data_IF_092566506457
#
_entry.id   IF_092566506457
#
_cell.length_a   1.000
_cell.length_b   1.000
_cell.length_c   1.000
_cell.angle_alpha   90.00
_cell.angle_beta   90.00
_cell.angle_gamma   90.00
#
_symmetry.space_group_name_H-M   'P 1'
#
loop_
_entity.id
_entity.type
_entity.pdbx_description
1 polymer ?
#
# COMPACT_ATOMS: atom_id res chain seq x y z
N UNK A 1 -6.57 20.68 23.06
CA UNK A 1 -6.24 20.85 22.24
C UNK A 1 -5.02 19.76 21.99
N UNK A 2 -3.67 20.61 22.13
CA UNK A 2 -2.30 20.14 22.37
C UNK A 2 -2.34 18.98 22.96
N UNK A 3 -2.70 18.50 23.98
CA UNK A 3 -2.97 17.03 25.10
C UNK A 3 -3.16 16.28 23.92
N UNK A 4 -4.72 16.13 23.12
CA UNK A 4 -5.11 15.55 22.58
C UNK A 4 -4.43 14.95 21.14
N UNK A 5 -3.54 16.21 20.64
CA UNK A 5 -3.00 15.91 19.23
C UNK A 5 -1.86 14.86 19.90
N UNK A 6 -0.89 15.16 21.27
CA UNK A 6 -0.09 14.56 21.11
C UNK A 6 -0.38 12.57 21.79
N UNK A 7 -1.25 12.78 22.32
CA UNK A 7 -1.43 11.39 22.59
C UNK A 7 -2.19 10.60 21.83
N UNK A 8 -2.62 11.54 20.15
CA UNK A 8 -2.84 10.84 19.47
C UNK A 8 -1.79 10.22 18.20
N UNK A 9 -0.40 11.28 18.65
CA UNK A 9 0.61 11.13 17.98
C UNK A 9 1.73 10.03 18.47
N UNK A 10 1.50 9.74 19.71
CA UNK A 10 1.72 9.03 20.41
C UNK A 10 1.63 7.01 20.24
N UNK A 11 0.16 6.93 20.00
CA UNK A 11 -0.55 6.23 20.21
C UNK A 11 -0.50 5.89 17.81
N UNK A 12 -0.46 6.86 17.34
CA UNK A 12 0.19 6.76 16.33
C UNK A 12 1.61 5.56 16.09
N UNK A 13 2.58 6.02 16.79
CA UNK A 13 4.09 5.67 16.80
C UNK A 13 3.97 3.88 17.55
N UNK A 14 3.27 4.29 18.16
CA UNK A 14 2.99 2.35 18.89
C UNK A 14 2.12 1.50 18.32
N UNK A 15 0.93 1.91 17.65
CA UNK A 15 0.15 1.17 16.88
C UNK A 15 0.77 0.98 15.51
N UNK A 16 1.20 1.94 14.81
CA UNK A 16 1.54 1.95 13.39
C UNK A 16 2.48 0.84 13.12
N UNK A 17 3.74 0.78 13.79
CA UNK A 17 5.03 -0.30 13.27
C UNK A 17 4.09 -1.77 14.12
N UNK A 18 3.40 -1.64 14.78
CA UNK A 18 2.29 -3.27 14.88
C UNK A 18 1.96 -3.72 13.44
N UNK A 19 1.09 -2.70 13.32
CA UNK A 19 0.09 -2.85 12.40
C UNK A 19 1.26 -3.29 10.86
N UNK A 20 2.32 -2.61 10.71
CA UNK A 20 3.19 -2.81 9.50
C UNK A 20 4.35 -4.45 10.17
N UNK A 21 4.00 -4.73 11.21
CA UNK A 21 4.80 -6.13 11.58
C UNK A 21 3.93 -6.76 11.45
N UNK A 22 2.57 -6.72 11.38
CA UNK A 22 1.40 -7.83 11.43
C UNK A 22 1.31 -8.25 10.03
N UNK A 23 1.28 -6.83 9.09
CA UNK A 23 1.13 -6.91 7.65
C UNK A 23 2.19 -7.79 6.63
N UNK A 24 3.14 -7.51 7.26
CA UNK A 24 4.71 -8.03 6.80
C UNK A 24 4.69 -9.87 7.16
N UNK A 25 4.11 -9.75 8.31
CA UNK A 25 4.09 -11.56 8.81
C UNK A 25 3.00 -11.82 8.00
N UNK A 26 1.56 -11.41 7.68
CA UNK A 26 0.77 -11.93 6.94
C UNK A 26 1.04 -12.51 5.45
N UNK A 27 1.97 -11.30 4.96
CA UNK A 27 2.47 -11.17 3.76
C UNK A 27 3.40 -12.49 3.81
N UNK A 28 4.63 -12.49 4.62
CA UNK A 28 5.39 -13.35 4.74
C UNK A 28 4.89 -14.99 4.50
N UNK A 29 3.55 -14.94 5.71
CA UNK A 29 3.30 -16.27 5.53
C UNK A 29 2.79 -16.90 4.58
N UNK A 30 1.78 -16.12 3.82
CA UNK A 30 0.89 -16.08 2.51
C UNK A 30 1.97 -16.48 1.57
N UNK A 31 3.26 -16.23 1.21
CA UNK A 31 4.09 -16.54 -0.05
C UNK A 31 4.95 -17.12 0.30
N UNK A 32 5.48 -17.78 1.72
CA UNK A 32 6.18 -18.92 2.25
C UNK A 32 5.21 -20.31 1.62
N UNK A 33 4.18 -19.71 0.91
CA UNK A 33 3.47 -21.03 0.57
C UNK A 33 3.37 -22.43 1.38
N UNK A 34 2.98 -21.91 2.95
CA UNK A 34 3.03 -22.89 3.49
C UNK A 34 1.73 -23.83 4.07
N UNK A 35 1.01 -22.78 3.44
CA UNK A 35 -0.82 -23.08 3.51
C UNK A 35 -1.00 -24.23 2.08
N UNK A 36 -0.49 -24.24 1.43
CA UNK A 36 -0.62 -25.50 -0.26
C UNK A 36 0.54 -26.39 -0.22
N UNK A 37 1.78 -26.35 -0.09
CA UNK A 37 3.03 -27.22 -0.32
C UNK A 37 3.99 -27.56 1.36
N UNK A 38 3.28 -27.24 2.46
CA UNK A 38 4.02 -27.54 3.04
C UNK A 38 5.89 -26.83 2.80
N UNK A 39 6.20 -26.47 2.20
CA UNK A 39 7.68 -26.19 2.45
C UNK A 39 7.88 -24.49 2.07
N UNK A 40 9.13 -24.41 3.40
CA UNK A 40 9.09 -22.74 3.01
C UNK A 40 9.97 -22.15 2.25
N UNK A 41 9.81 -21.52 1.37
CA UNK A 41 10.50 -20.80 0.25
C UNK A 41 10.78 -19.53 1.14
N UNK A 42 12.04 -19.27 1.84
CA UNK A 42 12.19 -17.70 2.57
C UNK A 42 12.39 -16.70 1.71
N UNK A 43 13.27 -17.38 0.34
CA UNK A 43 13.81 -16.29 -0.67
C UNK A 43 12.64 -15.56 -1.45
N UNK A 44 11.66 -16.47 -1.75
CA UNK A 44 10.44 -15.90 -2.20
C UNK A 44 9.32 -15.13 -1.41
N UNK A 45 9.63 -15.47 0.04
CA UNK A 45 8.44 -14.51 0.88
C UNK A 45 9.65 -13.20 0.95
N UNK A 46 10.63 -13.36 1.27
CA UNK A 46 11.84 -11.77 1.24
C UNK A 46 11.59 -11.26 -0.14
N UNK A 47 11.12 -11.65 -1.28
CA UNK A 47 11.26 -11.22 -2.09
C UNK A 47 10.04 -10.39 -2.47
N UNK A 48 9.03 -11.18 -2.19
CA UNK A 48 7.49 -10.36 -2.05
C UNK A 48 7.26 -9.27 -1.24
N UNK A 49 7.61 -9.41 -0.05
CA UNK A 49 7.87 -8.33 1.11
C UNK A 49 8.84 -6.73 0.88
N UNK A 50 9.83 -6.86 0.04
CA UNK A 50 10.66 -6.05 -0.61
C UNK A 50 9.68 -5.32 -1.55
N UNK A 51 9.25 -6.49 -2.66
CA UNK A 51 8.33 -6.12 -3.85
C UNK A 51 7.23 -5.19 -3.64
N UNK A 52 6.56 -5.76 -2.53
CA UNK A 52 5.09 -4.67 -2.26
C UNK A 52 5.11 -3.89 -1.23
N UNK A 53 6.50 -3.97 -0.29
CA UNK A 53 6.24 -3.95 1.33
C UNK A 53 6.91 -2.21 0.87
N UNK A 54 8.16 -2.46 0.07
CA UNK A 54 8.99 -1.21 -0.04
C UNK A 54 8.25 -0.02 -1.10
N UNK A 55 7.22 0.02 -1.82
CA UNK A 55 6.89 0.81 -2.50
C UNK A 55 5.48 1.42 -1.54
N UNK A 56 5.00 0.46 -0.77
CA UNK A 56 3.69 1.15 0.17
C UNK A 56 4.06 1.76 0.99
N UNK A 57 5.54 1.35 1.92
CA UNK A 57 6.01 2.28 2.95
C UNK A 57 6.31 3.61 2.48
N UNK A 58 7.07 3.44 1.11
CA UNK A 58 6.96 4.85 0.75
C UNK A 58 5.96 5.77 0.13
N UNK A 59 5.24 4.97 -0.14
CA UNK A 59 3.85 5.66 -0.06
C UNK A 59 2.75 6.05 1.11
N UNK A 60 2.98 5.57 1.82
CA UNK A 60 3.19 6.11 3.34
C UNK A 60 3.37 7.43 3.98
N UNK A 61 5.04 6.99 3.92
CA UNK A 61 5.72 8.36 4.14
C UNK A 61 5.59 9.67 3.22
N UNK A 62 5.04 9.40 2.61
CA UNK A 62 4.91 10.87 1.03
C UNK A 62 3.55 10.82 1.85
N UNK A 63 2.61 10.00 1.65
CA UNK A 63 0.97 10.74 2.12
C UNK A 63 0.95 11.28 3.78
N UNK A 64 1.91 10.71 4.67
CA UNK A 64 1.76 11.40 6.04
C UNK A 64 2.83 12.78 6.02
N UNK A 65 3.80 12.58 5.02
CA UNK A 65 4.64 14.45 4.80
C UNK A 65 3.64 15.15 4.35
N UNK A 66 3.40 15.10 3.20
CA UNK A 66 1.96 16.13 2.45
C UNK A 66 1.23 15.80 3.63
N UNK A 67 0.38 15.66 4.58
CA UNK A 67 -0.60 16.06 5.52
C UNK A 67 0.67 16.25 6.60
N UNK A 68 1.49 16.54 6.67
CA UNK A 68 1.93 17.25 7.74
C UNK A 68 2.49 18.55 7.28
N UNK A 69 2.54 18.94 6.11
CA UNK A 69 2.64 20.01 5.17
C UNK A 69 1.39 20.80 4.95
N UNK A 70 0.19 20.48 4.79
CA UNK A 70 -0.68 21.24 4.71
C UNK A 70 -1.35 21.55 6.30
N UNK A 71 -1.56 22.14 6.66
CA UNK A 71 -2.49 23.52 7.66
C UNK A 71 -3.43 22.62 8.44
N UNK A 72 -3.89 21.24 8.10
CA UNK A 72 -4.79 20.73 7.98
C UNK A 72 -4.25 19.96 9.75
N UNK A 73 -5.19 19.95 10.85
CA UNK A 73 -4.86 20.11 12.44
C UNK A 73 -4.91 18.28 11.90
N UNK A 74 -3.95 18.00 12.77
CA UNK A 74 -3.51 16.63 12.62
C UNK A 74 -4.71 15.52 13.58
N UNK A 75 -5.92 15.64 13.61
CA UNK A 75 -7.15 14.54 14.43
C UNK A 75 -6.00 13.54 14.90
N UNK A 76 -6.97 12.16 15.39
CA UNK A 76 -6.71 11.01 15.90
C UNK A 76 -7.34 10.42 14.70
N UNK A 77 -8.43 10.96 13.61
CA UNK A 77 -8.88 10.20 12.32
C UNK A 77 -7.71 10.25 11.46
N UNK A 78 -6.48 10.71 11.00
CA UNK A 78 -5.35 10.77 10.80
C UNK A 78 -4.34 9.54 10.94
N UNK A 79 -4.72 8.96 12.25
CA UNK A 79 -3.99 7.93 12.45
C UNK A 79 -4.61 6.52 11.84
N UNK A 80 -5.52 6.88 11.13
CA UNK A 80 -6.40 5.87 10.36
C UNK A 80 -5.67 5.26 8.79
N UNK A 81 -5.31 6.65 8.65
CA UNK A 81 -4.74 6.65 6.76
C UNK A 81 -3.72 6.01 6.63
N UNK A 82 -2.47 5.88 7.60
CA UNK A 82 -1.60 4.73 7.14
C UNK A 82 -1.96 3.71 6.76
N UNK A 83 -2.17 2.85 8.19
CA UNK A 83 -2.89 1.85 7.77
C UNK A 83 -3.76 1.46 6.53
N UNK A 84 -4.84 2.16 6.43
CA UNK A 84 -5.38 1.99 5.35
C UNK A 84 -4.87 1.68 3.94
N UNK A 85 -3.71 3.20 3.93
CA UNK A 85 -2.89 3.17 2.57
C UNK A 85 -2.09 1.91 2.76
N UNK A 86 -1.68 1.23 3.44
CA UNK A 86 -0.68 0.46 4.02
C UNK A 86 -1.38 -1.24 3.54
N UNK A 87 -2.31 -1.09 3.95
CA UNK A 87 -3.22 -2.04 3.56
C UNK A 87 -3.65 -2.38 1.65
N UNK A 88 -3.88 -0.95 1.03
CA UNK A 88 -4.48 -1.18 -0.35
C UNK A 88 -3.09 -0.98 -1.22
N UNK A 89 -2.14 -0.61 -0.77
CA UNK A 89 -0.48 -0.47 -1.15
C UNK A 89 -0.18 -2.02 -1.69
N UNK A 90 -0.13 -2.56 -0.08
CA UNK A 90 0.18 -4.54 -0.02
C UNK A 90 -0.85 -5.22 -0.90
N UNK A 91 -1.95 -4.57 -1.25
CA UNK A 91 -3.12 -5.52 -2.12
C UNK A 91 -2.88 -5.24 -3.67
N UNK A 92 -2.40 -3.97 -4.23
CA UNK A 92 -1.65 -3.38 -5.27
C UNK A 92 -0.63 -4.13 -5.47
N UNK A 93 0.51 -4.07 -4.81
CA UNK A 93 1.58 -4.71 -5.04
C UNK A 93 1.78 -6.48 -5.48
N UNK A 94 1.12 -6.82 -4.70
CA UNK A 94 0.32 -8.35 -4.86
C UNK A 94 0.10 -8.68 -6.11
N UNK A 95 -1.54 -8.14 -6.22
CA UNK A 95 -2.01 -8.51 -7.40
C UNK A 95 -1.44 -8.55 -8.63
N UNK A 96 -0.50 -7.50 -8.90
CA UNK A 96 0.94 -6.91 -10.04
C UNK A 96 1.58 -8.32 -10.16
N UNK A 97 2.26 -8.74 -8.78
CA UNK A 97 3.24 -9.72 -8.59
C UNK A 97 2.28 -11.31 -9.19
N UNK A 98 1.65 -11.55 -8.47
CA UNK A 98 0.85 -12.49 -9.05
C UNK A 98 0.04 -12.68 -9.84
N UNK A 99 0.17 -11.86 -10.88
CA UNK A 99 -0.21 -11.94 -12.20
C UNK A 99 0.78 -12.23 -13.09
N UNK A 100 2.14 -11.25 -12.76
CA UNK A 100 3.52 -11.57 -12.92
C UNK A 100 3.87 -12.96 -13.24
N UNK A 101 3.63 -13.73 -11.84
CA UNK A 101 3.88 -15.00 -11.61
C UNK A 101 2.95 -16.04 -12.52
N UNK A 102 2.06 -15.82 -12.93
CA UNK A 102 0.99 -16.70 -13.56
C UNK A 102 1.34 -16.31 -15.25
N UNK A 103 1.85 -15.18 -15.49
CA UNK A 103 2.33 -15.08 -17.25
C UNK A 103 3.46 -16.13 -17.35
N UNK A 104 3.45 -16.22 -18.89
CA UNK A 104 4.28 -17.03 -19.38
C UNK A 104 5.18 -16.46 -20.77
N UNK A 105 6.37 -16.69 -20.51
CA UNK A 105 7.26 -16.00 -21.39
C UNK A 105 8.17 -15.29 -21.52
N UNK A 106 9.11 -14.24 -21.41
CA UNK A 106 10.27 -13.23 -20.85
C UNK A 106 9.45 -12.48 -19.99
N UNK A 107 10.94 -12.20 -18.98
CA UNK A 107 10.32 -11.15 -17.96
C UNK A 107 9.46 -10.08 -18.28
N UNK A 108 10.04 -9.60 -19.75
CA UNK A 108 9.50 -8.07 -20.15
C UNK A 108 8.35 -8.75 -20.78
N UNK A 109 7.94 -9.39 -21.29
CA UNK A 109 6.28 -9.82 -21.90
C UNK A 109 5.26 -10.13 -20.60
N UNK A 110 5.81 -11.08 -19.67
CA UNK A 110 5.11 -10.96 -18.22
C UNK A 110 4.81 -10.12 -17.76
N UNK A 111 5.41 -9.28 -17.32
CA UNK A 111 5.44 -7.77 -16.92
C UNK A 111 4.55 -6.41 -17.79
N UNK A 112 4.67 -6.81 -18.90
CA UNK A 112 3.83 -6.08 -20.40
C UNK A 112 2.52 -6.54 -19.62
N UNK A 113 2.02 -7.71 -20.09
CA UNK A 113 0.71 -8.70 -19.59
C UNK A 113 0.22 -8.25 -18.04
N UNK A 114 0.96 -8.36 -17.11
CA UNK A 114 0.63 -7.99 -15.47
C UNK A 114 0.01 -6.62 -15.82
N UNK A 115 0.73 -5.86 -16.13
CA UNK A 115 0.51 -4.56 -15.74
C UNK A 115 -0.85 -4.04 -16.72
N UNK A 116 -1.01 -4.60 -18.19
CA UNK A 116 -1.88 -4.78 -19.14
C UNK A 116 -3.85 -5.14 -18.62
N UNK A 117 -3.49 -5.96 -18.26
CA UNK A 117 -4.59 -6.95 -17.57
C UNK A 117 -4.71 -6.47 -15.81
N UNK A 118 -4.11 -6.58 -14.87
CA UNK A 118 -4.06 -6.49 -13.82
C UNK A 118 -4.09 -4.84 -13.43
N UNK A 119 -3.34 -4.04 -13.74
CA UNK A 119 -2.70 -2.56 -13.79
C UNK A 119 -4.02 -2.09 -13.96
N UNK A 120 -4.75 -2.69 -15.10
CA UNK A 120 -6.26 -1.74 -15.51
C UNK A 120 -7.23 -2.23 -14.10
N UNK A 121 -7.54 -3.19 -13.61
CA UNK A 121 -8.05 -3.12 -12.52
C UNK A 121 -7.75 -2.80 -11.77
N UNK A 122 -6.68 -2.68 -11.15
CA UNK A 122 -5.87 -1.94 -9.99
C UNK A 122 -6.64 -0.45 -10.06
N UNK A 123 -6.41 0.55 -11.35
CA UNK A 123 -6.50 2.04 -11.33
C UNK A 123 -8.05 1.84 -11.51
N UNK A 124 -8.70 1.12 -11.80
CA UNK A 124 -10.42 1.18 -11.74
C UNK A 124 -10.80 1.20 -10.31
N UNK A 125 -10.43 0.16 -9.59
CA UNK A 125 -10.28 -0.17 -7.89
C UNK A 125 -9.73 1.56 -7.18
N UNK A 126 -8.59 1.74 -7.66
CA UNK A 126 -8.36 2.65 -7.03
C UNK A 126 -9.04 4.34 -7.42
N UNK A 127 -9.58 4.37 -8.44
CA UNK A 127 -11.03 5.11 -8.94
C UNK A 127 -11.95 4.94 -8.00
N UNK A 128 -12.62 4.08 -7.97
CA UNK A 128 -13.63 3.58 -7.05
C UNK A 128 -13.37 4.48 -5.62
N UNK A 129 -12.29 4.20 -4.86
CA UNK A 129 -11.92 3.87 -4.13
C UNK A 129 -11.66 5.69 -3.29
N UNK A 130 -10.75 5.82 -4.40
CA UNK A 130 -10.78 7.92 -4.39
C UNK A 130 -12.26 8.18 -4.60
N UNK A 131 -13.10 7.89 -5.57
CA UNK A 131 -14.22 8.82 -5.31
C UNK A 131 -15.58 8.53 -4.28
N UNK A 132 -15.52 7.36 -3.62
CA UNK A 132 -15.83 6.83 -2.20
C UNK A 132 -15.33 7.66 -1.09
N UNK A 133 -13.89 7.94 -1.09
CA UNK A 133 -13.24 8.87 0.14
C UNK A 133 -13.32 9.98 0.01
N UNK A 134 -13.25 10.62 -1.33
CA UNK A 134 -13.89 11.88 -2.03
C UNK A 134 -15.13 12.98 -1.15
N UNK A 135 -16.06 11.62 -1.30
CA UNK A 135 -17.53 12.35 -1.12
C UNK A 135 -17.37 12.82 0.06
N UNK A 136 -16.40 11.93 1.17
CA UNK A 136 -16.75 12.50 2.74
C UNK A 136 -16.06 14.15 2.96
N UNK A 137 -15.33 14.45 1.68
CA UNK A 137 -15.38 16.30 2.29
C UNK A 137 -16.51 17.18 1.66
N UNK A 138 -17.55 16.02 1.36
CA UNK A 138 -18.83 16.89 1.28
C UNK A 138 -19.95 16.86 3.35
N UNK A 139 -19.38 16.15 3.55
CA UNK A 139 -19.68 15.98 5.01
C UNK A 139 -19.33 17.13 6.06
N UNK A 140 -20.44 17.71 6.38
CA UNK A 140 -20.18 19.15 7.49
C UNK A 140 -19.08 18.73 8.50
N UNK A 141 -18.47 17.80 8.86
CA UNK A 141 -17.82 17.87 9.97
C UNK A 141 -16.50 17.73 9.51
N UNK A 142 -15.16 18.34 9.67
CA UNK A 142 -13.80 18.93 9.73
C UNK A 142 -12.96 18.14 9.56
N UNK A 143 -13.40 16.92 11.12
CA UNK A 143 -12.41 15.48 11.00
C UNK A 143 -12.90 14.62 9.63
N UNK A 144 -13.89 14.60 9.59
CA UNK A 144 -14.31 13.27 8.36
C UNK A 144 -14.12 14.30 6.70
N UNK A 145 -13.89 15.34 6.81
CA UNK A 145 -13.51 15.79 5.64
C UNK A 145 -11.73 15.71 5.62
N UNK A 146 -11.12 15.76 6.33
CA UNK A 146 -9.66 15.77 6.12
C UNK A 146 -9.42 13.95 6.20
N UNK A 147 -10.09 13.47 6.81
CA UNK A 147 -9.84 11.93 5.99
C UNK A 147 -10.32 11.70 4.54
N UNK A 148 -11.52 12.32 4.17
CA UNK A 148 -11.58 12.39 2.50
C UNK A 148 -10.01 12.69 2.06
N UNK A 149 -10.08 14.30 2.03
CA UNK A 149 -8.63 14.18 1.64
C UNK A 149 -7.30 13.34 1.52
N UNK A 150 -7.00 13.10 2.86
CA UNK A 150 -6.22 12.47 3.35
C UNK A 150 -5.84 10.86 2.41
N UNK A 151 -7.18 10.38 2.34
CA UNK A 151 -7.20 8.92 1.96
C UNK A 151 -6.94 9.56 0.29
N UNK A 152 -8.19 10.23 0.06
CA UNK A 152 -7.85 10.02 -1.45
C UNK A 152 -6.55 10.43 -2.22
N UNK A 153 -5.97 11.63 -1.48
CA UNK A 153 -4.21 12.07 -1.87
C UNK A 153 -3.45 10.23 -1.46
N UNK A 154 -3.81 9.91 -0.62
CA UNK A 154 -2.60 8.65 0.04
C UNK A 154 -2.93 7.27 -1.15
N UNK A 155 -4.72 7.40 -1.98
CA UNK A 155 -4.81 6.02 -2.49
C UNK A 155 -4.00 6.83 -4.24
N UNK A 156 -4.08 7.81 -4.32
CA UNK A 156 -3.53 8.56 -5.78
C UNK A 156 -1.45 8.04 -5.73
N UNK A 157 -1.43 8.39 -4.68
CA UNK A 157 0.41 8.61 -4.31
C UNK A 157 0.62 6.37 -4.20
N UNK A 158 -0.42 6.00 -3.75
CA UNK A 158 -0.11 4.69 -3.58
C UNK A 158 -0.07 3.40 -4.78
N UNK A 159 -1.11 4.50 -5.86
CA UNK A 159 -1.02 3.69 -6.66
C UNK A 159 0.03 4.20 -7.90
N UNK A 160 0.37 5.24 -8.18
CA UNK A 160 1.59 5.81 -8.78
C UNK A 160 2.88 5.43 -7.97
N UNK A 161 3.21 5.17 -6.86
CA UNK A 161 4.34 4.36 -6.60
C UNK A 161 4.47 2.79 -6.65
N UNK A 162 2.81 2.10 -6.07
CA UNK A 162 2.89 0.64 -7.10
C UNK A 162 3.29 0.40 -8.36
N UNK A 163 2.75 1.61 -9.33
CA UNK A 163 2.95 1.04 -10.98
C UNK A 163 4.40 1.67 -11.35
N UNK A 164 5.18 2.30 -10.51
CA UNK A 164 6.22 2.95 -11.04
C UNK A 164 6.94 1.76 -10.56
N UNK A 165 6.96 1.33 -9.02
CA UNK A 165 8.43 0.67 -8.76
C UNK A 165 8.03 -1.03 -8.26
N UNK A 166 7.02 -1.50 -8.18
CA UNK A 166 6.69 -2.68 -8.45
C UNK A 166 7.00 -3.83 -9.39
N UNK A 167 6.86 -3.06 -11.07
CA UNK A 167 7.20 -3.60 -12.28
C UNK A 167 8.80 -3.89 -12.27
N UNK A 168 9.60 -2.73 -11.41
CA UNK A 168 11.03 -2.18 -11.51
C UNK A 168 11.62 -3.42 -10.56
N UNK A 169 11.41 -3.61 -9.50
CA UNK A 169 11.94 -4.15 -8.39
C UNK A 169 11.46 -5.84 -8.65
N UNK A 170 10.30 -5.97 -9.43
CA UNK A 170 9.88 -7.20 -9.99
C UNK A 170 11.23 -7.78 -10.82
N UNK A 171 11.17 -6.69 -12.02
CA UNK A 171 11.84 -7.40 -12.75
C UNK A 171 13.66 -7.33 -12.63
N UNK A 172 14.36 -6.56 -11.75
CA UNK A 172 15.59 -6.44 -10.77
C UNK A 172 15.89 -7.65 -10.00
N UNK A 173 14.60 -8.49 -9.22
CA UNK A 173 14.93 -9.66 -8.70
C UNK A 173 15.07 -10.51 -9.79
N UNK A 174 13.86 -10.89 -10.84
CA UNK A 174 13.97 -12.19 -11.67
C UNK A 174 15.26 -12.90 -12.58
N UNK A 175 16.01 -10.86 -12.84
CA UNK A 175 17.27 -10.75 -13.95
C UNK A 175 17.88 -11.68 -12.79
N UNK A 176 17.97 -11.62 -11.24
CA UNK A 176 19.17 -11.85 -10.66
C UNK A 176 18.93 -13.88 -10.42
N UNK A 177 18.26 -14.15 -11.24
CA UNK A 177 18.40 -16.12 -11.40
C UNK A 177 19.20 -16.32 -12.16
#
# INVERSE_FOLDING_TARGET
TNAITEKSFQLFWEVFPVGVVIVAFGLFLFHCDLLQTGRIRWVQGVKTLIISGLPTLCSVWITLGFIGYTDYEVTMTVIIVGPIVLALGVSYGLHITNRYAEAKGSPREKMSEAISSTGRAVLLSALTTIIGFISLVFVPMKPIQTIGYALSGGIVVVYLMTMLMVPNLTMMLDLKK
#
